data_IF_671361402909
#
_entry.id   IF_671361402909
#
_cell.length_a   1.000
_cell.length_b   1.000
_cell.length_c   1.000
_cell.angle_alpha   90.00
_cell.angle_beta   90.00
_cell.angle_gamma   90.00
#
_symmetry.space_group_name_H-M   'P 1'
#
loop_
_entity.id
_entity.type
_entity.pdbx_description
1 polymer ?
#
# COMPACT_ATOMS: atom_id res chain seq x y z
N UNK A 1 8.08 -4.02 7.84
CA UNK A 1 8.10 -5.12 8.98
C UNK A 1 6.64 -5.47 9.32
N UNK A 2 5.65 -4.64 9.39
CA UNK A 2 4.09 -4.71 9.75
C UNK A 2 3.10 -5.39 9.28
N UNK A 3 3.43 -5.46 7.83
CA UNK A 3 2.45 -6.13 7.19
C UNK A 3 2.69 -7.55 7.33
N UNK A 4 4.15 -7.71 7.09
CA UNK A 4 4.85 -9.29 7.56
C UNK A 4 4.10 -9.94 8.41
N UNK A 5 3.76 -9.12 9.91
CA UNK A 5 3.09 -9.95 11.02
C UNK A 5 1.70 -9.75 10.44
N UNK A 6 0.74 -8.66 10.41
CA UNK A 6 -0.52 -8.70 9.94
C UNK A 6 -0.84 -9.73 9.14
N UNK A 7 -0.43 -10.04 8.28
CA UNK A 7 -0.85 -11.47 6.93
C UNK A 7 -0.24 -12.35 7.48
N UNK A 8 0.84 -12.70 8.60
CA UNK A 8 1.05 -14.19 8.89
C UNK A 8 0.20 -14.26 10.50
N UNK A 9 -0.60 -13.14 10.98
CA UNK A 9 -1.95 -13.41 11.62
C UNK A 9 -3.30 -13.51 11.02
N UNK A 10 -3.50 -12.73 10.12
CA UNK A 10 -4.56 -13.19 8.88
C UNK A 10 -4.25 -14.98 8.87
N UNK A 11 -3.52 -15.19 8.32
CA UNK A 11 -2.98 -16.57 7.87
C UNK A 11 -3.15 -17.74 9.17
N UNK A 12 -2.65 -17.35 9.80
CA UNK A 12 -2.56 -18.36 11.44
C UNK A 12 -4.15 -18.39 11.85
N UNK A 13 -4.86 -17.32 12.04
CA UNK A 13 -6.47 -17.31 12.31
C UNK A 13 -7.36 -17.77 11.42
N UNK A 14 -6.34 -17.81 9.83
CA UNK A 14 -7.36 -18.14 8.91
C UNK A 14 -8.80 -16.65 8.49
N UNK A 15 -8.65 -15.99 8.95
CA UNK A 15 -9.19 -14.34 8.99
C UNK A 15 -9.15 -13.97 7.67
N UNK A 16 -10.01 -13.56 7.10
CA UNK A 16 -10.45 -12.67 6.10
C UNK A 16 -9.95 -11.39 6.01
N UNK A 17 -8.95 -10.24 5.24
CA UNK A 17 -8.76 -9.19 5.44
C UNK A 17 -8.20 -8.31 4.32
N UNK A 18 -7.94 -7.16 4.50
CA UNK A 18 -7.82 -6.23 3.79
C UNK A 18 -7.43 -5.12 3.92
N UNK A 19 -5.97 -4.64 3.52
CA UNK A 19 -4.97 -4.33 3.83
C UNK A 19 -4.47 -2.61 2.83
N UNK A 20 -4.83 -1.69 3.74
CA UNK A 20 -4.78 -0.07 2.69
C UNK A 20 -4.05 0.27 2.96
N UNK A 21 -3.03 0.62 1.87
CA UNK A 21 -1.73 1.92 1.91
C UNK A 21 -2.25 2.99 1.38
N UNK A 22 -1.92 4.03 2.27
CA UNK A 22 -2.16 5.39 1.97
C UNK A 22 -1.04 5.92 1.32
N UNK A 23 -0.99 6.34 0.11
CA UNK A 23 0.15 6.78 -1.26
C UNK A 23 0.11 8.67 -1.21
N UNK A 24 0.49 8.99 -2.24
CA UNK A 24 0.83 10.40 -2.44
C UNK A 24 1.00 10.46 -3.85
N UNK A 25 -0.11 11.55 -4.64
CA UNK A 25 -0.40 11.42 -5.72
C UNK A 25 1.21 12.30 -7.03
N UNK A 26 1.92 13.22 -6.13
CA UNK A 26 3.07 14.19 -6.49
C UNK A 26 4.71 12.77 -6.65
N UNK A 27 4.19 11.81 -6.04
CA UNK A 27 5.40 10.63 -6.35
C UNK A 27 5.96 10.93 -7.96
N UNK A 28 4.64 10.70 -8.50
CA UNK A 28 5.30 10.61 -10.33
C UNK A 28 5.57 11.78 -11.07
N UNK A 29 5.50 13.03 -10.16
CA UNK A 29 5.75 13.93 -10.45
C UNK A 29 8.02 14.92 -10.77
N UNK A 30 8.17 13.86 -9.53
CA UNK A 30 9.50 14.38 -9.68
C UNK A 30 10.48 15.39 -9.20
N UNK A 31 9.86 15.88 -7.74
CA UNK A 31 10.23 17.28 -6.94
C UNK A 31 11.58 17.18 -6.69
N UNK A 32 12.47 17.89 -7.07
CA UNK A 32 13.94 18.31 -6.29
C UNK A 32 13.38 18.23 -5.06
N UNK A 33 14.71 17.50 -4.39
CA UNK A 33 14.73 17.01 -2.91
C UNK A 33 13.92 16.09 -2.42
N UNK A 34 12.51 15.60 -2.98
CA UNK A 34 11.91 14.67 -2.55
C UNK A 34 12.07 13.60 -3.21
N UNK A 35 13.26 12.95 -3.45
CA UNK A 35 13.61 11.54 -4.26
C UNK A 35 13.42 10.67 -2.93
N UNK A 36 13.94 10.31 -2.14
CA UNK A 36 13.28 9.75 -1.14
C UNK A 36 11.96 9.32 -0.89
N UNK A 37 11.11 10.10 -0.45
CA UNK A 37 10.13 10.34 0.20
C UNK A 37 9.04 10.05 -1.01
N UNK A 38 9.09 10.28 -2.28
CA UNK A 38 8.66 10.10 -3.79
C UNK A 38 8.75 8.45 -3.99
N UNK A 39 10.48 7.29 -3.48
CA UNK A 39 10.48 6.46 -3.91
C UNK A 39 9.93 5.82 -2.65
N UNK A 40 9.66 6.12 -1.61
CA UNK A 40 8.58 5.29 -0.48
C UNK A 40 7.48 5.37 -0.43
N UNK A 41 6.82 6.28 -0.85
CA UNK A 41 5.09 6.43 -1.32
C UNK A 41 5.06 5.64 -2.58
N UNK A 42 6.13 5.78 -3.54
CA UNK A 42 5.78 5.65 -5.16
C UNK A 42 5.83 3.83 -5.13
N UNK A 43 6.46 3.18 -4.36
CA UNK A 43 6.77 1.82 -3.93
C UNK A 43 5.76 1.24 -3.54
N UNK A 44 4.26 1.55 -2.81
CA UNK A 44 3.52 0.92 -1.77
C UNK A 44 2.35 0.57 -3.49
N UNK A 45 2.07 1.22 -4.25
CA UNK A 45 1.29 1.27 -5.46
C UNK A 45 1.38 -0.87 -5.81
N UNK A 46 2.78 -1.14 -6.41
CA UNK A 46 3.70 -1.83 -6.88
C UNK A 46 3.18 -3.22 -5.91
N UNK A 47 4.25 -2.58 -4.47
CA UNK A 47 3.79 -3.73 -3.47
C UNK A 47 2.03 -4.13 -3.28
N UNK A 48 1.24 -3.12 -3.00
CA UNK A 48 -0.06 -3.64 -3.05
C UNK A 48 -0.57 -4.36 -3.99
N UNK A 49 0.03 -4.12 -5.15
CA UNK A 49 -0.69 -5.20 -6.41
C UNK A 49 0.28 -6.81 -5.99
N UNK A 50 1.16 -6.63 -6.14
CA UNK A 50 1.84 -7.68 -5.55
C UNK A 50 1.55 -8.44 -4.46
N UNK A 51 1.28 -7.67 -3.41
CA UNK A 51 0.38 -8.35 -2.28
C UNK A 51 -1.16 -9.29 -2.24
N UNK A 52 -1.56 -8.38 -3.35
CA UNK A 52 -3.12 -8.54 -3.74
C UNK A 52 -2.62 -10.16 -4.40
N UNK A 53 -2.04 -10.35 -5.17
CA UNK A 53 -2.11 -11.50 -6.20
C UNK A 53 -1.17 -12.46 -5.37
N UNK A 54 -0.40 -12.32 -4.37
CA UNK A 54 -0.12 -13.42 -3.52
C UNK A 54 -0.64 -14.04 -2.76
N UNK A 55 -1.51 -13.41 -2.25
CA UNK A 55 -2.46 -13.76 -0.71
C UNK A 55 -3.96 -13.48 -1.32
N UNK A 56 -4.36 -13.51 -2.77
CA UNK A 56 -5.65 -13.17 -3.30
C UNK A 56 -6.58 -14.73 -2.84
N UNK A 57 -5.69 -15.78 -3.10
CA UNK A 57 -6.62 -17.33 -3.15
C UNK A 57 -6.56 -17.17 -1.70
N UNK A 58 -6.41 -16.69 -0.98
CA UNK A 58 -6.66 -16.82 0.79
C UNK A 58 -7.43 -15.79 1.48
N UNK A 59 -7.90 -14.83 0.06
CA UNK A 59 -9.06 -13.67 0.49
C UNK A 59 -8.16 -12.51 1.30
N UNK A 60 -6.83 -12.58 0.81
CA UNK A 60 -6.56 -11.03 1.64
C UNK A 60 -6.21 -10.30 0.59
N UNK A 61 -6.56 -9.06 0.46
CA UNK A 61 -6.94 -8.15 -0.72
C UNK A 61 -5.70 -6.94 0.49
N UNK A 62 -5.06 -6.35 -1.07
CA UNK A 62 -4.51 -5.14 -0.55
C UNK A 62 -4.41 -4.05 -1.81
N UNK A 63 -5.00 -3.07 -1.37
CA UNK A 63 -5.47 -1.93 -2.06
C UNK A 63 -4.54 -0.54 -1.24
N UNK A 64 -4.29 0.53 -2.33
CA UNK A 64 -4.03 1.83 -2.38
C UNK A 64 -4.59 2.96 -2.41
N UNK A 65 -4.70 3.70 -1.50
CA UNK A 65 -5.39 5.18 -2.10
C UNK A 65 -4.38 6.18 -1.90
N UNK A 66 -4.58 6.58 -2.97
CA UNK A 66 -3.62 7.67 -3.90
C UNK A 66 -4.23 9.36 -3.84
N UNK A 67 -4.47 10.16 -2.12
CA UNK A 67 -5.01 11.29 -2.40
C UNK A 67 -4.26 12.31 -3.02
N UNK A 68 -5.27 13.14 -3.93
CA UNK A 68 -4.75 14.14 -4.82
C UNK A 68 -4.93 14.96 -3.99
N UNK A 69 -4.59 16.11 -4.15
CA UNK A 69 -4.43 17.51 -2.89
C UNK A 69 -6.19 17.47 -2.77
N UNK A 70 -6.17 17.89 -1.56
CA UNK A 70 -7.53 17.87 -0.93
C UNK A 70 -7.44 18.78 -0.85
N UNK A 71 -8.92 20.14 -1.43
CA UNK A 71 -9.24 20.93 -1.14
C UNK A 71 -10.05 20.87 0.42
N UNK A 72 -8.63 22.31 1.36
CA UNK A 72 -9.12 22.51 2.33
C UNK A 72 -10.18 23.43 2.62
N UNK A 73 -11.32 23.50 2.32
CA UNK A 73 -12.13 24.42 2.73
C UNK A 73 -12.13 25.19 3.72
#
# INVERSE_FOLDING_TARGET
MLIKHVIRDMLLNKEKGAIVHITYICTNTGYKGLSMYATTKGVLEPFSKTVAREWGEVRIGSNCVTPCFMEQG
#
